data_IF_367434563935
#
_entry.id   IF_367434563935
#
_cell.length_a   1.000
_cell.length_b   1.000
_cell.length_c   1.000
_cell.angle_alpha   90.00
_cell.angle_beta   90.00
_cell.angle_gamma   90.00
#
_symmetry.space_group_name_H-M   'P 1'
#
loop_
_entity.id
_entity.type
_entity.pdbx_description
1 polymer ?
#
# COMPACT_ATOMS: atom_id res chain seq x y z
N UNK A 1 -10.27 22.30 12.47
CA UNK A 1 -8.55 22.06 11.85
C UNK A 1 -8.81 22.69 10.77
N UNK A 2 -7.50 23.26 10.49
CA UNK A 2 -7.12 24.09 9.11
C UNK A 2 -7.09 23.35 8.19
N UNK A 3 -7.92 22.42 7.24
CA UNK A 3 -7.13 21.90 6.09
C UNK A 3 -6.07 22.50 5.04
N UNK A 4 -6.15 23.76 4.79
CA UNK A 4 -5.62 24.66 3.95
C UNK A 4 -3.92 24.50 4.12
N UNK A 5 -3.74 24.89 5.12
CA UNK A 5 -2.36 24.69 5.87
C UNK A 5 -2.01 23.51 6.37
N UNK A 6 -2.53 22.34 6.39
CA UNK A 6 -1.88 20.92 6.34
C UNK A 6 -1.95 20.23 5.22
N UNK A 7 -2.22 20.61 3.89
CA UNK A 7 -2.69 20.39 2.34
C UNK A 7 -1.54 21.33 2.07
N UNK A 8 -0.81 22.52 2.34
CA UNK A 8 1.00 22.67 1.81
C UNK A 8 1.51 22.43 2.55
N UNK A 9 1.37 21.61 3.80
CA UNK A 9 2.64 20.82 4.63
C UNK A 9 2.71 19.43 4.20
N UNK A 10 1.37 18.66 3.67
CA UNK A 10 1.72 16.94 3.74
C UNK A 10 1.26 16.78 2.07
N UNK A 11 2.24 15.70 1.78
CA UNK A 11 1.95 14.89 0.63
C UNK A 11 0.72 13.74 0.49
N UNK A 12 0.52 13.53 -0.67
CA UNK A 12 -0.59 12.46 -1.26
C UNK A 12 0.05 11.08 -0.61
N UNK A 13 -0.07 10.62 0.46
CA UNK A 13 0.11 9.50 1.07
C UNK A 13 0.71 8.42 -0.03
N UNK A 14 -0.68 8.11 -0.52
CA UNK A 14 -1.11 7.21 -1.88
C UNK A 14 -0.06 7.36 -2.92
N UNK A 15 0.10 8.43 -3.45
CA UNK A 15 1.03 8.75 -4.64
C UNK A 15 2.41 8.41 -4.14
N UNK A 16 2.92 8.84 -3.02
CA UNK A 16 4.21 8.47 -2.29
C UNK A 16 4.38 6.91 -1.96
N UNK A 17 3.07 6.08 -1.47
CA UNK A 17 3.71 4.84 -0.98
C UNK A 17 3.53 3.64 -2.35
N UNK A 18 2.81 4.57 -3.66
CA UNK A 18 2.98 3.63 -5.00
C UNK A 18 4.26 4.06 -5.88
N UNK A 19 5.09 4.94 -5.42
CA UNK A 19 6.47 4.87 -5.36
C UNK A 19 7.50 4.28 -4.65
N UNK A 20 7.06 4.13 -3.75
CA UNK A 20 8.05 3.44 -2.82
C UNK A 20 8.14 1.83 -2.91
N UNK A 21 7.05 1.86 -3.24
CA UNK A 21 6.44 0.26 -3.85
C UNK A 21 7.24 -0.15 -5.52
N UNK A 22 7.67 0.71 -6.01
CA UNK A 22 8.61 0.24 -7.28
C UNK A 22 9.41 -0.16 -6.98
N UNK A 23 10.34 0.37 -5.70
CA UNK A 23 11.42 -0.91 -5.19
C UNK A 23 11.05 -1.81 -4.66
N UNK A 24 11.72 -2.79 -5.18
CA UNK A 24 11.21 -4.49 -5.03
C UNK A 24 11.66 -4.66 -3.76
N UNK A 25 12.81 -4.21 -2.56
CA UNK A 25 13.30 -4.29 -1.30
C UNK A 25 11.88 -3.77 -0.58
N UNK A 26 11.70 -2.73 -0.66
CA UNK A 26 10.65 -1.84 0.07
C UNK A 26 9.09 -2.71 -0.24
N UNK A 27 8.71 -3.23 -0.83
CA UNK A 27 7.18 -4.20 -1.76
C UNK A 27 7.55 -5.46 -0.96
N UNK A 28 8.91 -6.10 -0.66
CA UNK A 28 9.28 -7.01 0.04
C UNK A 28 9.05 -6.77 1.26
N UNK A 29 9.29 -5.87 1.81
CA UNK A 29 9.17 -5.73 3.24
C UNK A 29 7.45 -5.89 3.47
N UNK A 30 6.85 -4.36 2.57
CA UNK A 30 5.81 -4.03 2.90
C UNK A 30 4.66 -5.52 2.89
N UNK A 31 5.08 -6.44 1.75
CA UNK A 31 4.31 -7.85 1.95
C UNK A 31 4.37 -8.60 3.28
N UNK A 32 5.39 -8.65 3.84
CA UNK A 32 5.76 -9.37 4.82
C UNK A 32 5.36 -8.95 6.34
N UNK A 33 5.39 -7.65 6.13
CA UNK A 33 4.52 -6.47 7.51
C UNK A 33 2.70 -7.37 7.18
N UNK A 34 2.45 -7.35 6.20
CA UNK A 34 0.45 -7.30 5.70
C UNK A 34 0.93 -9.07 6.00
N UNK A 35 1.49 -9.94 5.97
CA UNK A 35 1.14 -11.38 6.19
C UNK A 35 1.30 -11.38 7.78
N UNK A 36 2.51 -11.04 8.41
CA UNK A 36 2.73 -11.30 9.89
C UNK A 36 1.39 -11.10 10.23
N UNK A 37 0.77 -10.06 10.00
CA UNK A 37 -1.00 -9.51 10.67
C UNK A 37 -2.05 -10.57 10.25
N UNK A 38 -1.31 -10.98 9.18
CA UNK A 38 -2.62 -12.44 8.59
C UNK A 38 -2.26 -13.64 9.75
N UNK A 39 -1.11 -13.51 9.80
CA UNK A 39 -0.85 -15.30 10.53
C UNK A 39 -1.18 -14.92 12.43
N UNK A 40 -1.17 -13.61 12.48
CA UNK A 40 -1.25 -13.23 14.31
C UNK A 40 -2.98 -13.27 14.47
N UNK A 41 -3.74 -12.97 13.47
CA UNK A 41 -4.76 -12.26 13.39
C UNK A 41 -6.08 -12.52 12.43
N UNK A 42 -6.02 -13.74 11.66
CA UNK A 42 -5.86 -13.78 10.26
C UNK A 42 -6.77 -12.40 9.84
N UNK A 43 -6.08 -11.71 9.91
CA UNK A 43 -6.22 -10.30 8.97
C UNK A 43 -5.92 -10.20 7.72
N UNK A 44 -6.86 -10.96 6.86
CA UNK A 44 -6.88 -11.31 5.50
C UNK A 44 -7.08 -9.69 4.01
N UNK A 45 -7.79 -8.81 4.70
CA UNK A 45 -7.62 -7.46 4.63
C UNK A 45 -6.47 -6.77 4.47
N UNK A 46 -6.02 -6.93 5.14
CA UNK A 46 -4.44 -5.86 5.14
C UNK A 46 -3.57 -6.25 4.05
N UNK A 47 -3.46 -8.13 3.76
CA UNK A 47 -2.49 -9.25 2.51
C UNK A 47 -3.54 -8.46 1.94
N UNK A 48 -4.62 -8.17 1.15
CA UNK A 48 -5.31 -8.22 -0.21
C UNK A 48 -5.14 -6.58 -0.66
N UNK A 49 -5.32 -6.09 0.40
CA UNK A 49 -4.78 -4.34 -0.03
C UNK A 49 -2.94 -4.17 -0.48
N UNK A 50 -2.33 -4.71 0.52
CA UNK A 50 -0.85 -5.24 0.26
C UNK A 50 -0.26 -5.07 -1.22
N UNK A 51 -1.28 -6.89 -1.54
CA UNK A 51 -1.33 -7.49 -2.84
C UNK A 51 -1.53 -6.52 -4.05
N UNK A 52 -3.17 -5.81 -3.88
CA UNK A 52 -3.46 -5.01 -4.81
C UNK A 52 -2.10 -3.88 -4.74
N UNK A 53 -1.49 -2.98 -3.73
CA UNK A 53 -0.89 -1.97 -3.91
C UNK A 53 0.65 -1.94 -4.64
N UNK A 54 1.13 -2.74 -4.04
CA UNK A 54 2.37 -3.76 -5.47
C UNK A 54 1.85 -3.98 -6.33
N UNK A 55 0.82 -4.72 -6.66
CA UNK A 55 0.32 -5.14 -8.06
C UNK A 55 0.20 -3.73 -9.27
N UNK A 56 -0.19 -2.59 -8.09
CA UNK A 56 -0.36 -1.65 -9.08
C UNK A 56 0.61 -0.52 -9.12
N UNK A 57 1.57 -0.10 -7.94
CA UNK A 57 2.74 0.08 -8.09
C UNK A 57 3.89 -0.14 -9.32
N UNK A 58 3.82 -1.65 -9.35
CA UNK A 58 4.83 -2.81 -10.41
C UNK A 58 3.75 -2.23 -11.84
N UNK A 59 2.73 -1.97 -12.54
CA UNK A 59 2.49 -1.38 -13.83
C UNK A 59 1.60 -2.95 -13.99
N UNK A 60 1.35 -3.84 -12.82
CA UNK A 60 0.25 -4.92 -12.96
C UNK A 60 -1.31 -4.33 -13.28
N UNK A 61 -2.28 -4.80 -13.79
CA UNK A 61 -3.71 -4.29 -13.66
C UNK A 61 -3.77 -5.61 -12.65
N UNK A 62 -4.51 -4.78 -11.39
CA UNK A 62 -5.83 -5.28 -10.79
C UNK A 62 -6.88 -5.06 -11.76
N UNK A 63 -7.37 -6.54 -12.19
CA UNK A 63 -8.87 -6.90 -12.54
C UNK A 63 -9.69 -6.52 -10.89
N UNK A 64 -9.89 -5.32 -11.04
CA UNK A 64 -11.40 -5.49 -10.39
C UNK A 64 -12.68 -5.70 -10.70
N UNK A 65 -13.21 -7.64 -10.63
CA UNK A 65 -14.07 -7.94 -10.74
C UNK A 65 -13.98 -9.42 -10.14
N UNK A 66 -14.40 -9.85 -9.12
CA UNK A 66 -16.23 -10.17 -8.48
C UNK A 66 -15.96 -10.62 -7.07
#
# INVERSE_FOLDING_TARGET
MNTEAILEKTTCFRDDLLKDLTDTEFAMYYLEAALADYKEDDNTESLWMALRDVVEAQGGKVIAKL
#
